data_IF_127100532651
#
_entry.id   IF_127100532651
#
_cell.length_a   1.000
_cell.length_b   1.000
_cell.length_c   1.000
_cell.angle_alpha   90.00
_cell.angle_beta   90.00
_cell.angle_gamma   90.00
#
_symmetry.space_group_name_H-M   'P 1'
#
loop_
_entity.id
_entity.type
_entity.pdbx_description
1 polymer ?
#
# COMPACT_ATOMS: atom_id res chain seq x y z
N UNK A 1 -61.37 5.32 22.69
CA UNK A 1 -60.41 4.92 22.04
C UNK A 1 -59.70 6.56 21.36
N UNK A 2 -58.79 7.16 22.34
CA UNK A 2 -58.32 8.55 21.93
C UNK A 2 -57.14 8.39 23.01
N UNK A 3 -56.69 7.57 23.81
CA UNK A 3 -55.42 7.48 24.51
C UNK A 3 -54.36 5.84 24.23
N UNK A 4 -54.84 5.41 23.32
CA UNK A 4 -54.01 4.24 22.65
C UNK A 4 -53.26 4.28 21.27
N UNK A 5 -54.04 5.62 20.69
CA UNK A 5 -53.14 5.54 19.52
C UNK A 5 -51.88 7.29 20.13
N UNK A 6 -52.43 7.73 20.55
CA UNK A 6 -50.71 8.58 21.76
C UNK A 6 -49.66 7.81 21.76
N UNK A 7 -49.98 6.53 23.09
CA UNK A 7 -48.89 6.00 23.25
C UNK A 7 -48.31 5.02 22.05
N UNK A 8 -48.64 4.74 20.90
CA UNK A 8 -47.85 4.04 19.77
C UNK A 8 -46.90 5.26 19.03
N UNK A 9 -47.58 6.01 19.03
CA UNK A 9 -46.49 7.56 18.39
C UNK A 9 -45.63 8.26 18.97
N UNK A 10 -45.42 7.73 20.77
CA UNK A 10 -44.03 8.03 21.26
C UNK A 10 -43.56 7.14 21.38
N UNK A 11 -43.37 6.18 21.04
CA UNK A 11 -42.87 4.61 20.93
C UNK A 11 -42.20 4.23 19.26
N UNK A 12 -42.24 4.91 18.82
CA UNK A 12 -41.97 5.30 16.92
C UNK A 12 -40.65 6.43 17.07
N UNK A 13 -40.49 7.45 17.78
CA UNK A 13 -39.52 8.06 18.40
C UNK A 13 -38.28 8.11 18.78
N UNK A 14 -38.36 6.76 19.68
CA UNK A 14 -37.22 6.50 20.49
C UNK A 14 -35.90 5.22 19.15
N UNK A 15 -36.22 5.19 18.39
CA UNK A 15 -35.52 3.90 17.48
C UNK A 15 -34.80 3.77 16.43
N UNK A 16 -34.76 6.07 16.28
CA UNK A 16 -34.27 6.95 15.11
C UNK A 16 -32.99 7.46 16.12
N UNK A 17 -32.04 7.25 16.47
CA UNK A 17 -30.83 7.12 16.29
C UNK A 17 -29.96 6.15 17.16
N UNK A 18 -29.23 5.21 16.68
CA UNK A 18 -27.56 5.04 16.67
C UNK A 18 -27.00 4.63 15.37
N UNK A 19 -26.51 5.74 15.23
CA UNK A 19 -24.70 5.37 14.74
C UNK A 19 -24.77 4.73 13.31
N UNK A 20 -25.01 6.19 12.78
CA UNK A 20 -23.96 6.30 11.33
C UNK A 20 -22.66 6.65 11.79
N UNK A 21 -21.98 5.38 11.67
CA UNK A 21 -20.77 4.67 12.00
C UNK A 21 -20.38 4.52 10.60
N UNK A 22 -19.82 5.69 9.97
CA UNK A 22 -19.50 6.18 8.76
C UNK A 22 -18.16 5.16 9.56
N UNK A 23 -18.05 3.94 9.96
CA UNK A 23 -16.33 3.49 9.56
C UNK A 23 -15.31 4.67 8.90
N UNK A 24 -14.89 5.71 9.57
CA UNK A 24 -13.70 6.26 8.80
C UNK A 24 -12.98 5.10 8.13
N UNK A 25 -13.02 4.72 6.91
CA UNK A 25 -11.80 3.55 6.19
C UNK A 25 -10.66 4.15 6.91
N UNK A 26 -10.44 3.64 8.00
CA UNK A 26 -8.77 3.71 8.62
C UNK A 26 -8.00 2.91 7.81
N UNK A 27 -7.44 2.96 6.74
CA UNK A 27 -6.16 2.47 6.11
C UNK A 27 -5.44 1.16 6.97
N UNK A 28 -6.80 0.52 6.90
CA UNK A 28 -6.97 -0.91 7.33
C UNK A 28 -7.70 -1.92 6.27
N UNK A 29 -7.10 -1.59 4.72
CA UNK A 29 -7.11 -2.25 3.86
C UNK A 29 -6.41 -3.57 4.14
N UNK A 30 -6.62 -4.35 5.39
CA UNK A 30 -5.52 -5.61 5.41
C UNK A 30 -5.67 -6.59 4.04
N UNK A 31 -4.16 -6.36 3.33
CA UNK A 31 -4.40 -7.11 1.90
C UNK A 31 -4.38 -8.66 2.49
N UNK A 32 -5.12 -9.20 2.80
CA UNK A 32 -5.49 -10.58 2.85
C UNK A 32 -5.48 -11.39 1.18
N UNK A 33 -5.46 -10.17 0.25
CA UNK A 33 -5.37 -11.43 -0.98
C UNK A 33 -3.62 -11.77 -1.61
N UNK A 34 -3.34 -12.98 -1.58
CA UNK A 34 -2.77 -13.49 -1.74
C UNK A 34 -1.88 -12.93 -2.63
N UNK A 35 -0.26 -12.36 -2.01
CA UNK A 35 0.79 -12.33 -3.38
C UNK A 35 1.28 -13.17 -3.44
N UNK A 36 1.01 -13.40 -4.68
CA UNK A 36 1.32 -14.92 -5.71
C UNK A 36 2.66 -13.54 -6.08
N UNK A 37 3.72 -15.52 -5.98
CA UNK A 37 5.09 -15.50 -6.76
C UNK A 37 6.03 -13.93 -5.93
N UNK A 38 7.01 -14.69 -5.24
CA UNK A 38 8.30 -14.06 -5.11
C UNK A 38 9.25 -15.35 -4.82
N UNK A 39 10.17 -15.37 -5.24
CA UNK A 39 11.71 -16.33 -5.12
C UNK A 39 11.92 -16.00 -3.91
N UNK A 40 11.04 -16.11 -2.31
CA UNK A 40 11.89 -15.45 -1.35
C UNK A 40 12.12 -16.89 -0.67
N UNK A 41 12.27 -18.14 -1.45
CA UNK A 41 12.36 -18.85 -0.86
C UNK A 41 14.07 -19.41 -0.44
N UNK A 42 14.70 -18.87 -0.77
CA UNK A 42 16.20 -18.45 -0.40
C UNK A 42 17.08 -17.87 0.44
N UNK A 43 16.23 -16.87 1.17
CA UNK A 43 17.07 -16.06 2.01
C UNK A 43 16.68 -16.21 3.63
N UNK A 44 17.27 -16.11 4.24
CA UNK A 44 17.24 -15.95 6.04
C UNK A 44 16.85 -14.79 6.51
N UNK A 45 17.22 -13.70 5.78
CA UNK A 45 16.84 -12.20 6.47
C UNK A 45 15.86 -11.34 5.33
N UNK A 46 15.01 -10.93 5.59
CA UNK A 46 14.39 -10.03 4.15
C UNK A 46 15.23 -8.23 4.23
N UNK A 47 15.15 -8.06 3.09
CA UNK A 47 15.55 -6.90 3.14
C UNK A 47 14.94 -5.95 3.67
N UNK A 48 15.24 -5.11 4.70
CA UNK A 48 14.35 -3.89 5.69
C UNK A 48 14.79 -2.53 5.41
N UNK A 49 13.85 -1.70 5.96
CA UNK A 49 14.21 -0.20 6.52
C UNK A 49 14.32 -0.42 8.10
N UNK A 50 14.83 0.36 8.74
CA UNK A 50 15.61 0.31 9.89
C UNK A 50 14.49 0.05 11.06
N UNK A 51 13.20 0.88 10.33
CA UNK A 51 12.06 0.80 11.29
C UNK A 51 11.12 -0.53 11.56
N UNK A 52 11.85 -1.56 10.21
CA UNK A 52 11.04 -2.85 9.88
C UNK A 52 12.01 -3.59 10.80
N UNK A 53 13.18 -3.34 11.39
CA UNK A 53 14.25 -4.45 11.98
C UNK A 53 13.84 -4.95 13.64
N UNK A 54 12.68 -4.34 13.94
CA UNK A 54 12.05 -4.57 15.29
C UNK A 54 11.46 -6.39 14.91
N UNK A 55 10.89 -6.34 13.72
CA UNK A 55 9.64 -7.38 14.11
C UNK A 55 10.93 -8.58 13.87
N UNK A 56 10.32 -9.73 14.21
CA UNK A 56 11.26 -10.84 14.40
C UNK A 56 10.37 -12.15 13.53
N UNK A 57 9.49 -11.24 13.22
CA UNK A 57 8.73 -12.52 11.92
C UNK A 57 8.75 -12.10 10.46
N UNK A 58 9.44 -12.96 9.38
CA UNK A 58 8.99 -12.94 8.07
C UNK A 58 7.76 -12.08 7.50
N UNK A 59 6.76 -12.72 8.15
CA UNK A 59 5.72 -12.16 7.31
C UNK A 59 5.46 -10.50 7.61
N UNK A 60 6.17 -9.73 9.02
CA UNK A 60 5.68 -8.65 9.39
C UNK A 60 6.66 -8.06 8.63
N UNK A 61 7.91 -8.85 8.99
CA UNK A 61 9.29 -7.60 8.12
C UNK A 61 8.54 -7.61 6.78
N UNK A 62 8.42 -7.96 5.84
CA UNK A 62 7.58 -8.23 4.39
C UNK A 62 6.53 -6.98 5.09
N UNK A 63 5.53 -7.19 5.06
CA UNK A 63 4.23 -6.18 5.74
C UNK A 63 4.65 -5.10 6.16
N UNK A 64 5.83 -4.76 6.51
CA UNK A 64 6.46 -3.65 7.11
C UNK A 64 7.17 -2.79 6.29
N UNK A 65 8.02 -3.71 5.46
CA UNK A 65 8.80 -3.22 4.41
C UNK A 65 7.02 -3.07 2.86
N UNK A 66 6.41 -3.49 2.41
CA UNK A 66 5.52 -3.29 1.74
C UNK A 66 4.54 -1.82 2.31
N UNK A 67 4.53 -1.95 3.32
CA UNK A 67 3.95 -0.24 3.83
C UNK A 67 5.11 1.04 3.59
N UNK A 68 6.33 0.72 4.12
CA UNK A 68 7.03 2.03 4.13
C UNK A 68 7.25 2.09 2.20
N UNK A 69 7.37 1.61 1.48
CA UNK A 69 7.05 1.78 0.13
C UNK A 69 5.89 2.35 -0.24
N UNK A 70 4.67 1.86 -0.01
CA UNK A 70 3.36 2.32 -0.31
C UNK A 70 3.50 3.10 0.10
N UNK A 71 3.65 3.90 1.28
CA UNK A 71 3.68 5.58 2.22
C UNK A 71 4.53 6.09 1.30
N UNK A 72 5.58 5.80 1.18
CA UNK A 72 6.04 6.75 0.16
C UNK A 72 5.92 7.26 -1.32
N UNK A 73 5.21 6.17 -1.65
CA UNK A 73 4.23 6.74 -2.84
C UNK A 73 3.51 7.43 -2.76
N UNK A 74 2.27 7.28 -2.27
CA UNK A 74 1.54 7.63 -1.84
C UNK A 74 1.51 9.50 -1.16
N UNK A 75 2.46 9.76 -0.60
CA UNK A 75 3.34 10.46 -0.05
C UNK A 75 3.45 11.45 -1.18
N UNK A 76 4.35 10.86 -2.57
CA UNK A 76 5.02 11.98 -3.19
C UNK A 76 3.60 11.55 -4.51
N UNK A 77 2.73 11.20 -4.49
CA UNK A 77 1.86 10.92 -5.46
C UNK A 77 1.10 12.46 -4.94
N UNK A 78 0.99 12.59 -3.66
CA UNK A 78 -0.14 13.29 -3.10
C UNK A 78 0.30 15.10 -3.10
N UNK A 79 1.99 14.72 -3.47
CA UNK A 79 2.97 16.12 -3.42
C UNK A 79 2.41 16.74 -4.72
N UNK A 80 2.62 15.49 -5.81
CA UNK A 80 2.92 15.83 -7.43
C UNK A 80 1.27 16.44 -7.84
N UNK A 81 0.28 16.39 -7.21
CA UNK A 81 -0.59 17.21 -7.56
C UNK A 81 -1.10 16.46 -9.07
N UNK A 82 -1.10 14.90 -9.05
CA UNK A 82 -1.61 14.94 -10.22
C UNK A 82 -3.46 14.49 -10.82
N UNK A 83 -3.83 15.32 -11.60
CA UNK A 83 -5.26 15.17 -11.76
C UNK A 83 -5.86 13.92 -12.87
N UNK A 84 -6.57 13.46 -12.33
CA UNK A 84 -7.08 12.16 -13.02
C UNK A 84 -8.32 12.62 -13.04
N UNK A 85 -8.83 12.56 -15.02
CA UNK A 85 -10.30 12.89 -15.60
C UNK A 85 -11.30 12.14 -14.89
N UNK A 86 -10.98 10.66 -14.76
CA UNK A 86 -11.87 10.04 -14.40
C UNK A 86 -11.51 8.89 -13.24
N UNK A 87 -12.85 8.29 -12.70
CA UNK A 87 -12.61 6.98 -11.41
C UNK A 87 -11.27 6.15 -12.11
N UNK A 88 -10.20 5.57 -11.43
CA UNK A 88 -8.90 5.10 -11.81
C UNK A 88 -8.84 4.38 -10.16
N UNK A 89 -9.10 2.65 -10.86
CA UNK A 89 -8.47 1.66 -10.23
C UNK A 89 -7.58 1.09 -11.25
N UNK A 90 -6.29 0.76 -10.33
CA UNK A 90 -5.62 0.10 -11.48
C UNK A 90 -4.50 -0.46 -10.40
N UNK A 91 -3.48 -1.33 -10.82
CA UNK A 91 -2.41 -2.50 -9.77
C UNK A 91 -1.02 -1.74 -10.36
N UNK A 92 -0.41 -0.79 -9.76
CA UNK A 92 1.44 -1.16 -10.63
C UNK A 92 1.66 -2.31 -10.10
N UNK A 93 2.52 -2.61 -11.62
CA UNK A 93 3.29 -3.80 -10.74
C UNK A 93 5.14 -3.00 -10.93
N UNK A 94 5.47 -3.08 -9.48
CA UNK A 94 6.81 -2.29 -9.62
C UNK A 94 7.90 -4.09 -9.76
N UNK A 95 9.05 -3.92 -10.17
CA UNK A 95 10.04 -4.88 -10.13
C UNK A 95 11.08 -4.57 -9.43
N UNK A 96 11.47 -4.79 -8.11
CA UNK A 96 12.76 -3.74 -7.79
C UNK A 96 14.04 -4.60 -7.73
N UNK A 97 15.14 -4.23 -7.74
CA UNK A 97 16.51 -4.96 -7.48
C UNK A 97 17.02 -4.27 -6.64
N UNK A 98 16.87 -4.91 -5.26
CA UNK A 98 17.86 -4.60 -3.96
C UNK A 98 19.26 -4.88 -4.08
N UNK A 99 20.39 -4.59 -3.69
CA UNK A 99 21.62 -5.12 -4.26
C UNK A 99 22.39 -5.50 -2.89
N UNK A 100 23.23 -6.14 -2.72
CA UNK A 100 24.13 -6.94 -1.89
C UNK A 100 24.41 -5.54 -0.60
N UNK A 101 24.31 -4.48 -1.08
CA UNK A 101 24.73 -2.55 -0.49
C UNK A 101 23.81 -2.37 0.05
N UNK A 102 21.87 -2.61 -0.20
CA UNK A 102 20.91 -1.91 0.43
C UNK A 102 20.78 -1.09 -0.66
N UNK A 103 20.92 -0.86 -2.18
CA UNK A 103 20.71 0.25 -2.90
C UNK A 103 19.22 -0.39 -3.63
N UNK A 104 18.11 0.11 -3.70
CA UNK A 104 16.84 -0.63 -4.42
C UNK A 104 17.05 0.35 -5.87
N UNK A 105 16.96 -0.28 -6.92
CA UNK A 105 16.30 0.32 -8.17
C UNK A 105 15.40 -0.07 -8.95
N UNK A 106 15.05 0.31 -9.30
CA UNK A 106 13.56 0.17 -10.19
C UNK A 106 14.30 -0.19 -11.45
N UNK A 107 13.54 -2.01 -11.51
CA UNK A 107 14.09 -2.82 -13.00
C UNK A 107 12.63 -2.38 -13.53
N UNK A 108 11.64 -2.75 -13.41
CA UNK A 108 10.22 -2.87 -14.37
C UNK A 108 9.01 -2.15 -13.51
N UNK A 109 8.14 -1.50 -14.58
CA UNK A 109 7.04 -0.87 -13.61
C UNK A 109 6.15 -1.07 -14.87
N UNK A 110 5.17 -1.81 -13.87
CA UNK A 110 3.78 -2.44 -15.26
C UNK A 110 2.75 -1.80 -15.28
N UNK A 111 1.82 -1.50 -15.62
CA UNK A 111 0.47 -0.58 -15.39
C UNK A 111 -0.64 -0.74 -16.30
N UNK A 112 -2.03 -0.11 -16.07
CA UNK A 112 -2.75 -0.51 -17.74
C UNK A 112 -2.21 0.62 -18.79
N UNK A 113 -2.39 0.57 -19.88
CA UNK A 113 -2.37 1.16 -20.92
C UNK A 113 -3.19 2.59 -20.99
N UNK A 114 -4.10 2.27 -19.93
CA UNK A 114 -5.57 3.30 -19.92
C UNK A 114 -4.31 4.72 -18.59
N UNK A 115 -3.94 4.03 -17.70
CA UNK A 115 -3.58 4.44 -16.79
C UNK A 115 -2.37 5.46 -16.74
N UNK A 116 -1.27 4.57 -18.03
CA UNK A 116 -0.46 5.18 -18.52
C UNK A 116 -0.16 7.01 -19.25
N UNK A 117 -1.63 6.57 -20.33
CA UNK A 117 -2.27 7.46 -20.97
C UNK A 117 -2.91 8.87 -20.27
N UNK A 118 -3.56 8.21 -18.77
CA UNK A 118 -4.14 9.29 -17.99
C UNK A 118 -3.47 9.95 -17.41
N UNK A 119 -2.08 9.17 -16.85
CA UNK A 119 -0.89 9.94 -15.80
C UNK A 119 0.53 9.88 -16.14
N UNK A 120 0.64 10.27 -17.88
CA UNK A 120 2.04 10.20 -18.27
C UNK A 120 3.48 10.40 -17.27
N UNK A 121 2.86 11.12 -16.61
CA UNK A 121 4.07 11.26 -15.47
C UNK A 121 4.47 10.26 -14.35
N UNK A 122 3.44 9.23 -14.28
CA UNK A 122 3.21 8.18 -13.06
C UNK A 122 4.79 7.65 -12.79
N UNK A 123 5.50 7.45 -14.16
CA UNK A 123 6.45 6.55 -14.01
C UNK A 123 7.75 7.23 -13.57
N UNK A 124 7.84 8.58 -13.54
CA UNK A 124 8.87 9.21 -12.87
C UNK A 124 8.41 10.10 -11.95
N UNK A 125 6.89 9.91 -11.26
CA UNK A 125 6.68 10.31 -9.78
C UNK A 125 7.46 8.57 -8.87
N UNK A 126 7.16 7.71 -9.51
CA UNK A 126 7.43 6.64 -8.77
C UNK A 126 9.01 6.66 -8.47
N UNK A 127 9.71 6.57 -9.79
CA UNK A 127 11.06 6.75 -9.65
C UNK A 127 11.47 7.90 -8.96
N UNK A 128 10.91 9.04 -8.28
CA UNK A 128 11.43 10.29 -7.68
C UNK A 128 10.62 9.76 -6.48
N UNK A 129 9.88 9.04 -6.39
CA UNK A 129 9.40 8.52 -4.69
C UNK A 129 10.13 7.11 -4.37
N UNK A 130 10.70 6.39 -4.60
CA UNK A 130 12.00 5.16 -4.79
C UNK A 130 12.87 5.63 -4.64
N UNK A 131 13.43 6.87 -5.12
CA UNK A 131 14.50 7.90 -4.63
C UNK A 131 14.63 8.60 -3.70
N UNK A 132 13.52 8.56 -2.78
CA UNK A 132 13.16 9.37 -1.24
C UNK A 132 13.37 8.11 -0.44
N UNK A 133 13.03 6.99 -0.29
CA UNK A 133 12.85 5.89 0.55
C UNK A 133 14.44 6.17 1.69
N UNK A 134 14.62 5.78 2.71
CA UNK A 134 15.44 5.85 3.77
C UNK A 134 16.68 4.74 3.04
N UNK A 135 17.67 4.80 3.60
CA UNK A 135 19.05 3.99 3.24
C UNK A 135 18.28 2.12 4.45
N UNK A 136 18.37 1.68 3.13
CA UNK A 136 17.87 -0.05 3.99
C UNK A 136 19.27 -1.23 3.64
N UNK A 137 18.85 -1.83 4.86
CA UNK A 137 19.30 -3.16 4.89
C UNK A 137 19.39 -4.16 3.69
N UNK A 138 20.31 -4.85 3.10
CA UNK A 138 20.01 -5.93 2.11
C UNK A 138 19.72 -6.99 2.95
N UNK A 139 19.05 -7.94 2.17
CA UNK A 139 19.03 -9.68 2.47
C UNK A 139 20.36 -10.03 2.94
N UNK A 140 19.68 -11.09 3.78
CA UNK A 140 20.82 -12.32 3.89
C UNK A 140 20.52 -13.61 3.79
N UNK A 141 21.50 -14.22 3.47
CA UNK A 141 21.89 -15.69 2.97
C UNK A 141 22.95 -15.79 3.73
N UNK A 142 22.82 -17.05 4.99
CA UNK A 142 24.04 -17.17 5.55
C UNK A 142 24.61 -16.37 6.29
N UNK A 143 24.25 -15.16 6.61
CA UNK A 143 24.99 -13.93 7.29
C UNK A 143 25.74 -13.20 5.90
N UNK A 144 25.82 -13.33 4.59
CA UNK A 144 26.48 -12.78 3.51
C UNK A 144 24.71 -12.14 2.62
N UNK A 145 25.31 -10.90 2.57
CA UNK A 145 24.47 -9.96 2.04
C UNK A 145 24.61 -10.43 0.84
N UNK A 146 23.20 -10.55 0.08
CA UNK A 146 23.08 -10.68 -1.41
C UNK A 146 21.87 -10.07 -1.75
N UNK A 147 21.90 -9.73 -3.12
CA UNK A 147 21.22 -8.97 -4.20
C UNK A 147 19.85 -9.82 -4.17
N UNK A 148 18.42 -9.18 -4.26
CA UNK A 148 17.62 -9.73 -4.56
C UNK A 148 16.71 -9.11 -4.82
N UNK A 149 15.58 -10.00 -5.75
CA UNK A 149 14.48 -9.38 -6.14
C UNK A 149 13.14 -9.63 -5.79
N UNK A 150 12.36 -7.91 -5.80
CA UNK A 150 10.59 -7.97 -5.21
C UNK A 150 10.01 -7.75 -5.94
N UNK A 151 9.27 -8.15 -6.11
CA UNK A 151 7.95 -7.86 -7.24
C UNK A 151 7.30 -7.02 -6.33
N UNK A 152 6.52 -6.10 -6.28
CA UNK A 152 5.41 -4.98 -5.29
C UNK A 152 4.12 -4.64 -6.22
N UNK A 153 3.03 -5.48 -5.68
CA UNK A 153 1.78 -5.12 -6.32
C UNK A 153 1.18 -3.64 -5.57
N UNK A 154 0.68 -2.75 -6.18
CA UNK A 154 0.64 -1.09 -5.36
C UNK A 154 -0.82 -1.12 -6.04
N UNK A 155 -1.58 -0.77 -5.56
CA UNK A 155 -3.23 -0.02 -5.66
C UNK A 155 -3.19 0.93 -6.00
N UNK A 156 -3.71 1.74 -7.23
CA UNK A 156 -3.38 3.22 -7.40
C UNK A 156 -5.19 3.27 -7.47
N UNK A 157 -5.34 4.53 -6.44
CA UNK A 157 -6.83 4.59 -7.08
C UNK A 157 -7.13 6.04 -6.44
N UNK A 158 -7.98 6.56 -7.69
CA UNK A 158 -8.41 8.07 -7.82
C UNK A 158 -8.29 8.89 -6.78
N UNK A 159 -8.87 8.19 -5.74
CA UNK A 159 -9.29 8.89 -4.29
C UNK A 159 -8.21 9.12 -3.21
N UNK A 160 -7.08 8.87 -3.76
CA UNK A 160 -5.98 8.79 -3.36
C UNK A 160 -4.29 9.18 -4.13
N UNK A 161 -5.36 10.13 -4.80
CA UNK A 161 -4.18 10.82 -5.95
C UNK A 161 -4.37 12.56 -5.69
#
# INVERSE_FOLDING_TARGET
MKHSVVVSILLGLLTSCQFFNTERISSETFYEEEVKNIDWKEVDIYPSFKECESFSEKAQQKACFQRVIASTLEQTFEESNMVVSNDLLDTLTLVCHIDSLGQLTLKELTMDTLTEKQLPSLRDQVKKSLSRLPAMVPAYKRGIPVATQVTLPIILDSKNL
#
